data_IF_052624210763
#
_entry.id   IF_052624210763
#
_cell.length_a   1.000
_cell.length_b   1.000
_cell.length_c   1.000
_cell.angle_alpha   90.00
_cell.angle_beta   90.00
_cell.angle_gamma   90.00
#
_symmetry.space_group_name_H-M   'P 1'
#
loop_
_entity.id
_entity.type
_entity.pdbx_description
1 polymer ?
#
# COMPACT_ATOMS: atom_id res chain seq x y z
N UNK A 1 -39.12 39.24 -34.08
CA UNK A 1 -38.79 38.00 -33.57
C UNK A 1 -37.48 37.97 -32.83
N UNK A 2 -37.48 37.81 -31.91
CA UNK A 2 -36.57 38.46 -30.82
C UNK A 2 -35.86 36.62 -30.93
N UNK A 3 -34.58 36.73 -31.63
CA UNK A 3 -33.82 35.29 -31.01
C UNK A 3 -33.42 35.39 -29.83
N UNK A 4 -33.47 34.59 -28.74
CA UNK A 4 -33.37 34.18 -27.65
C UNK A 4 -31.77 33.09 -27.47
N UNK A 5 -30.68 33.95 -27.38
CA UNK A 5 -29.58 33.01 -27.25
C UNK A 5 -29.48 32.48 -25.91
N UNK A 6 -29.56 30.95 -25.72
CA UNK A 6 -29.25 30.35 -24.05
C UNK A 6 -27.78 29.69 -24.18
N UNK A 7 -27.16 30.97 -23.28
CA UNK A 7 -25.80 30.24 -23.22
C UNK A 7 -25.57 29.11 -22.05
N UNK A 8 -25.03 28.03 -22.45
CA UNK A 8 -25.00 27.20 -20.84
C UNK A 8 -24.10 27.60 -20.74
N UNK A 9 -24.27 27.94 -19.46
CA UNK A 9 -22.77 27.82 -18.75
C UNK A 9 -22.79 26.42 -18.11
N UNK A 10 -21.58 25.96 -18.20
CA UNK A 10 -21.00 24.48 -17.58
C UNK A 10 -20.40 24.60 -16.26
N UNK A 11 -21.24 24.44 -15.55
CA UNK A 11 -20.32 24.59 -13.84
C UNK A 11 -19.44 22.93 -13.75
N UNK A 12 -18.13 23.27 -14.21
CA UNK A 12 -16.86 22.68 -13.98
C UNK A 12 -17.19 22.59 -12.33
N UNK A 13 -17.07 21.50 -12.23
CA UNK A 13 -17.42 21.38 -10.46
C UNK A 13 -15.99 20.59 -10.29
N UNK A 14 -14.88 21.62 -10.15
CA UNK A 14 -13.55 21.24 -10.07
C UNK A 14 -13.71 20.19 -8.82
N UNK A 15 -14.10 18.92 -8.79
CA UNK A 15 -13.30 17.82 -7.78
C UNK A 15 -11.92 18.01 -7.18
N UNK A 16 -11.81 18.48 -6.09
CA UNK A 16 -10.22 18.40 -5.41
C UNK A 16 -9.75 16.37 -5.53
N UNK A 17 -9.58 16.59 -6.41
CA UNK A 17 -8.48 14.94 -6.37
C UNK A 17 -7.56 15.27 -5.15
N UNK A 18 -7.60 14.58 -4.39
CA UNK A 18 -6.61 15.02 -3.08
C UNK A 18 -6.02 13.56 -3.37
N UNK A 19 -4.66 13.52 -3.44
CA UNK A 19 -3.89 12.11 -3.87
C UNK A 19 -3.90 11.78 -2.70
N UNK A 20 -4.35 10.27 -2.47
CA UNK A 20 -3.93 9.44 -1.55
C UNK A 20 -2.52 9.92 -0.72
N UNK A 21 -2.38 9.92 1.01
CA UNK A 21 -1.50 10.79 1.27
C UNK A 21 -0.52 10.06 1.28
N UNK A 22 0.85 9.93 1.32
CA UNK A 22 1.88 8.92 1.34
C UNK A 22 2.91 9.36 2.79
N UNK A 23 2.94 9.03 3.58
CA UNK A 23 4.07 9.18 4.71
C UNK A 23 5.44 8.42 5.03
N UNK A 24 6.56 9.25 4.80
CA UNK A 24 8.13 9.17 5.00
C UNK A 24 8.01 8.90 6.36
N UNK A 25 8.68 7.83 6.90
CA UNK A 25 9.40 7.93 8.54
C UNK A 25 10.68 7.45 8.49
N UNK A 26 11.32 7.50 10.02
CA UNK A 26 12.62 6.74 9.66
C UNK A 26 13.28 6.58 11.04
N UNK A 27 13.53 5.56 11.21
CA UNK A 27 13.65 4.61 12.47
C UNK A 27 15.21 4.64 12.93
N UNK A 28 16.00 4.74 13.85
CA UNK A 28 17.34 4.64 14.19
C UNK A 28 17.17 4.24 16.06
N UNK A 29 18.03 2.63 15.72
CA UNK A 29 18.24 1.90 16.45
C UNK A 29 19.20 2.17 17.15
N UNK A 30 19.57 3.05 18.38
CA UNK A 30 20.73 3.60 18.85
C UNK A 30 21.85 2.41 19.44
N UNK A 31 21.30 1.55 20.13
CA UNK A 31 21.70 0.58 20.50
C UNK A 31 22.72 -0.24 20.14
N UNK A 32 22.20 -0.61 18.57
CA UNK A 32 22.85 -1.08 16.98
C UNK A 32 23.47 -0.31 15.71
N UNK A 33 22.90 1.11 16.41
CA UNK A 33 23.67 1.92 15.34
C UNK A 33 23.40 1.93 14.04
N UNK A 34 21.99 1.21 14.19
CA UNK A 34 21.48 1.49 12.64
C UNK A 34 19.79 2.56 12.38
N UNK A 35 20.03 2.59 10.96
CA UNK A 35 18.92 3.35 10.97
C UNK A 35 18.15 2.43 9.67
N UNK A 36 16.50 2.79 9.50
CA UNK A 36 15.85 2.29 8.59
C UNK A 36 14.88 3.46 7.64
N UNK A 37 14.41 3.50 6.66
CA UNK A 37 13.43 4.20 6.11
C UNK A 37 12.06 3.76 5.80
N UNK A 38 10.99 4.15 6.00
CA UNK A 38 9.60 3.71 6.06
C UNK A 38 9.33 4.62 5.01
N UNK A 39 8.35 4.54 4.06
CA UNK A 39 7.30 4.80 3.10
C UNK A 39 6.13 3.84 3.13
N UNK A 40 5.10 4.75 3.39
CA UNK A 40 3.75 3.88 3.46
C UNK A 40 2.04 4.64 3.31
N UNK A 41 1.07 4.00 3.34
CA UNK A 41 -0.05 4.52 2.66
C UNK A 41 -1.30 3.63 2.99
N UNK A 42 -2.52 3.72 3.22
CA UNK A 42 -3.62 3.36 3.67
C UNK A 42 -4.45 3.16 2.28
N UNK A 43 -5.15 2.28 2.49
CA UNK A 43 -6.39 2.23 1.09
C UNK A 43 -7.23 3.07 0.83
N UNK A 44 -7.32 3.52 -0.01
CA UNK A 44 -8.61 4.81 -0.36
C UNK A 44 -9.84 4.43 0.24
N UNK A 45 -10.18 2.66 0.34
CA UNK A 45 -11.25 2.42 0.39
C UNK A 45 -11.08 1.32 1.99
N UNK A 46 -12.28 1.32 2.56
CA UNK A 46 -12.27 -0.08 4.32
C UNK A 46 -13.13 -0.71 3.09
N UNK A 47 -13.05 -2.04 3.47
CA UNK A 47 -13.74 -3.51 3.56
C UNK A 47 -14.24 -3.50 4.71
N UNK A 48 -15.68 -4.18 4.72
CA UNK A 48 -16.20 -4.81 6.35
C UNK A 48 -15.55 -6.26 6.54
N UNK A 49 -15.41 -6.06 7.85
CA UNK A 49 -14.79 -8.04 8.27
C UNK A 49 -16.02 -7.91 9.48
N UNK A 50 -16.67 -9.58 9.42
CA UNK A 50 -17.54 -9.82 10.13
C UNK A 50 -16.71 -10.03 11.86
N UNK A 51 -17.87 -10.35 12.21
CA UNK A 51 -17.52 -10.62 14.04
C UNK A 51 -16.29 -11.90 13.57
N UNK A 52 -14.62 -11.85 14.57
CA UNK A 52 -14.73 -10.93 15.73
C UNK A 52 -14.19 -9.80 14.96
N UNK A 53 -14.36 -9.39 13.98
CA UNK A 53 -13.24 -7.66 14.13
C UNK A 53 -14.22 -6.90 13.77
N UNK A 54 -15.32 -6.93 13.43
CA UNK A 54 -16.91 -6.53 13.74
C UNK A 54 -16.62 -4.47 13.19
N UNK A 55 -16.52 -4.34 11.60
CA UNK A 55 -17.02 -3.08 10.58
C UNK A 55 -15.57 -2.80 10.46
N UNK A 56 -15.19 -1.93 9.61
CA UNK A 56 -14.10 -1.34 8.33
C UNK A 56 -12.89 -1.49 8.68
N UNK A 57 -11.67 -1.98 7.94
CA UNK A 57 -10.73 -2.45 7.59
C UNK A 57 -10.39 -1.79 6.55
N UNK A 58 -8.70 -0.71 7.14
CA UNK A 58 -8.32 -0.79 6.02
C UNK A 58 -7.00 -1.65 5.45
N UNK A 59 -6.14 -1.69 4.74
CA UNK A 59 -5.24 -2.39 4.07
C UNK A 59 -3.88 -1.47 4.31
N UNK A 60 -2.81 -1.26 4.57
CA UNK A 60 -1.16 -0.78 4.96
C UNK A 60 -1.02 -0.82 4.12
N UNK A 61 -0.14 0.01 2.93
CA UNK A 61 1.04 -0.81 2.05
C UNK A 61 2.45 0.06 2.54
N UNK A 62 3.35 -0.54 2.96
CA UNK A 62 4.18 -0.17 3.67
C UNK A 62 5.20 -0.93 2.78
N UNK A 63 6.28 0.59 2.37
CA UNK A 63 7.99 -0.05 1.77
C UNK A 63 8.74 0.58 2.73
N UNK A 64 9.71 -0.35 2.85
CA UNK A 64 11.00 -0.10 3.85
C UNK A 64 12.33 0.13 3.01
N UNK A 65 13.33 0.32 3.85
CA UNK A 65 14.63 -0.66 3.39
C UNK A 65 15.40 -1.50 4.05
N UNK A 66 15.92 -2.07 4.02
CA UNK A 66 16.91 -2.75 5.06
C UNK A 66 17.23 -1.67 5.91
N UNK A 67 17.27 -2.63 7.16
CA UNK A 67 17.96 -2.23 8.53
C UNK A 67 19.63 -2.08 8.13
N UNK A 68 20.51 -0.95 8.55
CA UNK A 68 21.73 -1.01 7.89
C UNK A 68 21.98 0.32 9.03
N UNK A 69 23.54 0.08 9.00
CA UNK A 69 24.24 1.04 9.77
C UNK A 69 24.61 2.24 8.78
N UNK A 70 24.49 3.50 9.12
CA UNK A 70 25.00 4.45 8.20
C UNK A 70 26.18 5.09 8.26
N UNK A 71 26.64 5.20 6.37
CA UNK A 71 27.64 5.73 6.68
C UNK A 71 28.02 7.12 6.88
N UNK A 72 29.42 7.50 6.89
CA UNK A 72 29.89 8.72 7.55
C UNK A 72 29.43 10.13 6.47
N UNK A 73 28.06 10.63 7.11
CA UNK A 73 27.31 11.70 6.64
C UNK A 73 26.12 11.10 5.56
N UNK A 74 25.61 9.86 5.71
CA UNK A 74 24.38 9.69 4.85
C UNK A 74 23.50 9.80 5.84
N UNK A 75 22.20 10.01 5.69
CA UNK A 75 20.63 10.01 6.17
C UNK A 75 20.09 8.75 6.25
N UNK A 76 19.46 8.37 7.19
CA UNK A 76 18.52 7.39 7.35
C UNK A 76 17.25 7.69 5.98
N UNK A 77 17.46 9.38 5.71
CA UNK A 77 16.22 9.76 4.14
C UNK A 77 16.38 8.98 2.78
N UNK A 78 17.90 8.64 2.93
CA UNK A 78 19.03 8.51 1.58
C UNK A 78 18.43 6.70 1.12
N UNK A 79 18.15 5.98 2.37
CA UNK A 79 18.43 4.71 2.38
C UNK A 79 17.57 4.50 0.98
N UNK A 80 17.73 3.38 0.25
CA UNK A 80 16.79 2.68 -0.91
C UNK A 80 15.89 2.04 -0.07
N UNK A 81 14.46 1.92 -0.52
CA UNK A 81 13.35 1.18 -0.02
C UNK A 81 13.22 -0.02 -0.61
N UNK A 82 13.54 -1.84 0.10
CA UNK A 82 13.76 -2.91 -0.86
C UNK A 82 12.98 -3.87 -0.27
N UNK A 83 12.04 -3.70 0.39
CA UNK A 83 11.16 -4.52 0.92
C UNK A 83 9.40 -3.89 0.90
N UNK A 84 8.63 -4.40 0.61
CA UNK A 84 6.82 -4.37 0.54
C UNK A 84 6.41 -5.15 1.38
N UNK A 85 5.70 -4.76 1.91
CA UNK A 85 4.81 -4.83 2.92
C UNK A 85 3.20 -4.83 3.05
N UNK A 86 2.78 -5.69 3.50
CA UNK A 86 1.46 -5.00 3.54
C UNK A 86 0.41 -5.28 5.39
N UNK A 87 0.02 -4.68 5.79
CA UNK A 87 -0.78 -5.21 7.18
C UNK A 87 -2.36 -4.22 7.17
N UNK A 88 -3.33 -4.89 7.47
CA UNK A 88 -4.48 -5.23 7.59
C UNK A 88 -5.07 -4.53 8.77
N UNK A 89 -5.67 -3.74 8.97
CA UNK A 89 -5.81 -2.58 10.53
C UNK A 89 -6.79 -3.81 11.42
N UNK A 90 -8.07 -4.68 10.80
CA UNK A 90 -8.36 -5.51 11.60
C UNK A 90 -8.44 -6.51 10.57
N UNK A 91 -8.47 -8.24 11.31
CA UNK A 91 -8.47 -9.34 10.04
C UNK A 91 -7.19 -9.61 10.37
N UNK A 92 -7.41 -11.04 9.41
CA UNK A 92 -6.42 -11.97 9.54
C UNK A 92 -5.99 -12.79 7.91
N UNK A 93 -4.69 -12.46 7.80
CA UNK A 93 -4.91 -13.01 6.69
C UNK A 93 -4.96 -14.08 6.41
N UNK A 94 -5.30 -14.91 5.02
CA UNK A 94 -5.23 -16.58 5.08
C UNK A 94 -4.26 -17.04 3.85
N UNK A 95 -3.18 -17.66 4.28
CA UNK A 95 -2.44 -18.25 3.49
C UNK A 95 -2.58 -19.64 3.75
N UNK A 96 -2.38 -19.98 2.41
CA UNK A 96 -2.87 -22.00 2.60
C UNK A 96 -1.52 -22.59 2.47
N UNK A 97 -1.23 -23.27 3.57
CA UNK A 97 -0.34 -24.26 3.51
C UNK A 97 -0.07 -25.25 2.29
N UNK A 98 -0.74 -25.44 1.77
CA UNK A 98 -0.56 -26.19 0.63
C UNK A 98 -0.94 -25.61 -0.70
N UNK A 99 -1.68 -24.50 -1.17
CA UNK A 99 -0.87 -23.44 -2.03
C UNK A 99 -0.20 -22.43 -2.12
N UNK A 100 0.37 -21.60 -0.65
CA UNK A 100 1.15 -20.77 -0.48
C UNK A 100 0.72 -19.63 -0.07
N UNK A 101 1.07 -18.85 0.30
CA UNK A 101 0.48 -17.25 0.32
C UNK A 101 0.85 -16.79 -0.37
N UNK A 102 -0.76 -15.97 -1.32
CA UNK A 102 -0.05 -14.70 -2.61
C UNK A 102 -1.64 -13.73 -2.51
N UNK A 103 -1.18 -12.89 -2.55
CA UNK A 103 -1.99 -12.01 -3.27
C UNK A 103 -1.83 -11.30 -4.88
N UNK A 104 -3.48 -10.80 -5.48
CA UNK A 104 -3.75 -10.59 -6.92
C UNK A 104 -3.71 -9.13 -6.85
N UNK A 105 -2.53 -8.46 -8.20
CA UNK A 105 -2.75 -6.98 -8.07
C UNK A 105 -3.15 -6.88 -9.33
N UNK A 106 -3.53 -5.76 -9.43
CA UNK A 106 -3.67 -5.02 -10.80
C UNK A 106 -3.59 -3.73 -10.69
N UNK A 107 -2.23 -3.39 -11.62
CA UNK A 107 -2.04 -1.77 -11.71
C UNK A 107 -2.46 -1.51 -12.84
N UNK A 108 -3.07 0.50 -12.50
CA UNK A 108 -3.53 0.77 -13.59
C UNK A 108 -5.03 -0.13 -14.11
N UNK A 109 -5.25 0.21 -15.68
CA UNK A 109 -5.61 -0.89 -16.18
C UNK A 109 -5.46 -1.74 -16.82
N UNK A 110 -4.32 -2.24 -16.43
CA UNK A 110 -3.55 -3.47 -16.81
C UNK A 110 -3.88 -4.87 -16.46
N UNK A 111 -2.98 -5.96 -16.96
CA UNK A 111 -3.47 -7.18 -16.29
C UNK A 111 -3.51 -7.70 -14.97
N UNK A 112 -4.41 -8.31 -14.55
CA UNK A 112 -3.84 -9.02 -12.73
C UNK A 112 -2.28 -9.88 -12.59
N UNK A 113 -1.51 -9.61 -11.81
CA UNK A 113 -0.54 -10.16 -11.71
C UNK A 113 -0.35 -11.21 -10.40
N UNK A 114 -0.32 -11.96 -9.99
CA UNK A 114 0.15 -12.68 -8.89
C UNK A 114 1.39 -12.57 -8.21
N UNK A 115 1.36 -12.33 -7.02
CA UNK A 115 2.91 -12.26 -6.10
C UNK A 115 2.96 -13.03 -5.27
N UNK A 116 3.50 -13.90 -4.71
CA UNK A 116 4.27 -15.18 -3.68
C UNK A 116 4.39 -13.95 -2.62
N UNK A 117 3.91 -14.68 -1.49
CA UNK A 117 3.98 -13.96 -0.23
C UNK A 117 4.53 -14.31 0.79
N UNK A 118 5.24 -14.11 1.96
CA UNK A 118 5.48 -14.32 3.15
C UNK A 118 5.12 -13.97 4.33
N UNK A 119 4.94 -15.24 5.29
CA UNK A 119 4.36 -14.91 6.36
C UNK A 119 5.15 -14.41 7.64
N UNK A 120 5.19 -13.79 8.59
CA UNK A 120 5.75 -13.76 9.78
C UNK A 120 6.08 -14.46 10.50
N UNK A 121 7.73 -14.72 10.86
CA UNK A 121 8.03 -15.55 11.59
C UNK A 121 7.36 -15.73 13.10
N UNK A 122 6.81 -14.49 13.72
CA UNK A 122 6.35 -14.26 15.12
C UNK A 122 4.91 -14.65 15.45
N UNK A 123 4.18 -15.35 14.39
CA UNK A 123 3.14 -15.64 14.47
C UNK A 123 1.82 -14.45 14.47
N UNK A 124 2.55 -13.09 14.04
CA UNK A 124 1.47 -12.21 13.46
C UNK A 124 0.82 -12.47 12.18
N UNK A 125 -0.47 -12.72 12.36
CA UNK A 125 -1.61 -13.27 11.02
C UNK A 125 -2.09 -11.83 10.06
N UNK A 126 -1.86 -10.46 10.92
CA UNK A 126 -2.06 -9.53 10.12
C UNK A 126 -1.04 -8.65 9.55
N UNK A 127 0.06 -9.56 9.28
CA UNK A 127 0.97 -9.11 8.32
C UNK A 127 1.70 -10.01 7.17
N UNK A 128 1.94 -9.23 5.91
CA UNK A 128 2.75 -10.58 4.96
C UNK A 128 3.60 -9.73 4.00
N UNK A 129 4.59 -10.21 3.75
CA UNK A 129 5.92 -9.60 2.91
C UNK A 129 5.50 -10.43 1.66
N UNK A 130 6.39 -9.08 0.35
CA UNK A 130 6.08 -9.54 -0.92
C UNK A 130 7.34 -10.18 -0.96
N UNK A 131 7.69 -11.66 -1.18
CA UNK A 131 8.58 -12.15 -2.02
C UNK A 131 9.83 -11.51 -2.40
N UNK A 132 9.22 -11.37 -4.09
CA UNK A 132 10.00 -10.39 -4.52
C UNK A 132 9.41 -8.68 -4.64
N UNK A 133 10.00 -8.46 -3.77
CA UNK A 133 9.77 -6.63 -3.16
C UNK A 133 10.20 -5.97 -3.87
N UNK A 134 11.39 -6.30 -4.55
CA UNK A 134 12.20 -5.05 -5.76
C UNK A 134 11.06 -4.99 -6.93
N UNK A 135 10.76 -5.89 -7.46
CA UNK A 135 9.96 -6.03 -8.96
C UNK A 135 8.21 -5.48 -8.23
N UNK A 136 7.75 -5.41 -7.06
CA UNK A 136 6.89 -4.79 -6.53
C UNK A 136 6.83 -3.47 -6.31
N UNK A 137 8.03 -3.09 -5.77
CA UNK A 137 8.14 -1.34 -5.42
C UNK A 137 8.57 -0.85 -7.24
N UNK A 138 9.12 -1.03 -7.90
CA UNK A 138 10.00 -1.05 -8.94
C UNK A 138 8.37 -0.58 -9.97
N UNK A 139 7.10 -1.42 -9.92
CA UNK A 139 6.16 -1.46 -10.43
C UNK A 139 4.98 -0.34 -9.78
N UNK A 140 4.96 -0.21 -8.84
CA UNK A 140 3.89 0.83 -7.98
C UNK A 140 4.64 1.72 -8.62
N UNK A 141 5.56 2.55 -8.53
CA UNK A 141 6.46 3.56 -8.66
C UNK A 141 5.95 4.24 -9.84
N UNK A 142 5.91 3.26 -11.15
CA UNK A 142 5.37 3.25 -12.43
C UNK A 142 4.30 4.17 -12.65
N UNK A 143 3.50 3.15 -11.82
CA UNK A 143 1.71 3.29 -12.01
C UNK A 143 0.96 4.29 -11.25
N UNK A 144 -0.32 4.35 -11.37
CA UNK A 144 -1.25 5.87 -10.69
C UNK A 144 -2.24 5.23 -9.80
N UNK A 145 -2.48 3.47 -10.21
CA UNK A 145 -3.18 3.25 -9.75
C UNK A 145 -2.88 1.78 -8.78
N UNK A 146 -3.42 1.12 -8.03
CA UNK A 146 -3.38 -0.49 -7.73
C UNK A 146 -5.00 -1.05 -7.08
N UNK A 147 -4.91 -1.43 -7.42
CA UNK A 147 -5.61 -3.17 -6.66
C UNK A 147 -5.39 -4.31 -6.33
N UNK A 148 -5.18 -4.26 -4.90
CA UNK A 148 -4.86 -5.41 -4.37
C UNK A 148 -5.86 -6.53 -3.68
N UNK A 149 -6.25 -7.79 -4.17
CA UNK A 149 -6.87 -8.66 -3.44
C UNK A 149 -6.36 -9.84 -2.83
N UNK A 150 -6.56 -9.73 -1.05
CA UNK A 150 -6.09 -11.05 -0.64
C UNK A 150 -7.17 -11.20 0.21
N UNK A 151 -7.19 -13.14 0.16
CA UNK A 151 -7.74 -13.79 1.03
C UNK A 151 -7.36 -13.62 2.80
N UNK A 152 -8.67 -13.53 3.34
CA UNK A 152 -9.10 -13.25 4.46
C UNK A 152 -9.40 -14.96 5.25
N UNK A 153 -9.17 -15.13 6.72
CA UNK A 153 -9.87 -16.01 7.61
C UNK A 153 -11.05 -16.16 7.53
N UNK A 154 -12.31 -16.93 7.22
CA UNK A 154 -13.96 -16.49 7.18
C UNK A 154 -14.40 -15.53 6.45
N UNK A 155 -13.93 -14.55 5.78
CA UNK A 155 -14.05 -13.61 5.15
C UNK A 155 -14.16 -13.73 3.79
N UNK A 156 -12.67 -14.56 3.26
CA UNK A 156 -12.48 -14.97 1.65
C UNK A 156 -11.83 -13.78 1.34
N UNK A 157 -11.77 -13.14 -0.22
CA UNK A 157 -11.10 -12.24 -0.92
C UNK A 157 -11.63 -11.00 -0.32
N UNK A 158 -11.35 -9.92 -0.70
CA UNK A 158 -11.20 -8.46 -0.13
C UNK A 158 -10.21 -7.48 -0.86
N UNK A 159 -10.88 -6.45 -1.52
CA UNK A 159 -9.81 -5.83 -2.99
C UNK A 159 -10.19 -4.23 -1.89
N UNK A 160 -8.89 -3.98 -1.93
CA UNK A 160 -8.26 -2.88 -1.66
C UNK A 160 -7.61 -1.83 -2.61
N UNK A 161 -8.18 -0.95 -2.85
CA UNK A 161 -7.45 0.76 -3.57
C UNK A 161 -6.43 1.35 -3.20
N UNK A 162 -5.53 1.81 -3.76
CA UNK A 162 -4.57 2.49 -3.42
C UNK A 162 -4.62 3.53 -4.59
N UNK A 163 -4.15 5.11 -4.26
CA UNK A 163 -3.66 6.30 -4.97
C UNK A 163 -2.14 6.11 -5.05
N UNK A 164 -1.50 5.31 -6.11
CA UNK A 164 0.10 5.72 -6.12
C UNK A 164 0.74 6.60 -6.42
N UNK A 165 -0.08 8.07 -6.75
CA UNK A 165 1.09 9.30 -7.19
C UNK A 165 1.34 9.85 -6.28
N UNK A 166 1.29 9.95 -4.92
CA UNK A 166 2.32 9.90 -4.10
C UNK A 166 3.56 9.23 -3.19
N UNK A 167 3.63 8.13 -4.17
CA UNK A 167 4.70 7.05 -3.96
C UNK A 167 5.95 7.72 -3.71
N UNK A 168 6.19 9.00 -4.87
CA UNK A 168 7.57 9.22 -5.26
C UNK A 168 7.77 10.81 -4.34
N UNK A 169 6.80 11.32 -3.98
CA UNK A 169 7.20 12.38 -2.93
C UNK A 169 6.25 12.08 -1.97
N UNK A 170 6.28 11.13 -1.03
CA UNK A 170 5.74 10.91 0.30
C UNK A 170 6.03 12.76 1.37
N UNK A 171 4.89 12.61 1.93
CA UNK A 171 5.01 13.71 3.31
C UNK A 171 5.95 13.35 4.28
N UNK A 172 6.80 14.11 5.23
CA UNK A 172 7.27 13.76 6.03
C UNK A 172 6.87 13.77 7.73
#
# INVERSE_FOLDING_TARGET
MKKLIVIFVGLFISGNVSAADWYSSYNKDEMRGTAQKFVQTDSDNAVDFDFPYNGGSNLMLILRSKKTELEAGQKAEDLALSEAIIAISKGQFLCHSYSGCHVYVKFDDGKIQKYAMSETSGGRTDVIFFNNSTKFIKELRKHKKLILEAEFYQDGAKQFKFDLTGVNSPKS
#
